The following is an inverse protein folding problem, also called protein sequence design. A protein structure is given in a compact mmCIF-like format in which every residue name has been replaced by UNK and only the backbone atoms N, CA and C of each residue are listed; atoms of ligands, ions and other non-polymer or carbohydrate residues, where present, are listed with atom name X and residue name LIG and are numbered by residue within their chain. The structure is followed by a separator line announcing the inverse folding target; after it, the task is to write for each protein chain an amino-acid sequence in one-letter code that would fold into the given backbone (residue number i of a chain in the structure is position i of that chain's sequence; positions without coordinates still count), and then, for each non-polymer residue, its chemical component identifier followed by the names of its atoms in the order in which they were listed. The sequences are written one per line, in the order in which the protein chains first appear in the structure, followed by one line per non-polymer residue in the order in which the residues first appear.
data_IF_238287287774
#
_entry.id   IF_238287287774
#
_cell.length_a   1.000
_cell.length_b   1.000
_cell.length_c   1.000
_cell.angle_alpha   90.00
_cell.angle_beta   90.00
_cell.angle_gamma   90.00
#
_symmetry.space_group_name_H-M   'P 1'
#
loop_
_entity.id
_entity.type
_entity.pdbx_description
1 polymer ?
#
# COMPACT_ATOMS: atom_id res chain seq x y z
N UNK A 1 -20.70 -8.73 22.00
CA UNK A 1 -20.36 -7.82 21.32
C UNK A 1 -18.84 -8.25 20.71
N UNK A 2 -18.13 -8.38 21.55
CA UNK A 2 -16.60 -8.64 21.07
C UNK A 2 -16.35 -10.03 20.05
N UNK A 3 -17.28 -11.18 20.50
CA UNK A 3 -17.50 -12.44 19.68
C UNK A 3 -17.95 -11.65 17.77
N UNK A 4 -18.64 -10.85 17.88
CA UNK A 4 -19.37 -10.13 16.32
C UNK A 4 -17.98 -9.29 15.57
N UNK A 5 -17.82 -8.38 16.86
CA UNK A 5 -16.23 -7.38 16.06
C UNK A 5 -15.11 -8.37 15.76
N UNK A 6 -14.50 -9.80 16.26
CA UNK A 6 -13.34 -10.04 16.06
C UNK A 6 -13.94 -10.98 14.60
N UNK A 7 -15.28 -11.26 14.36
CA UNK A 7 -15.56 -12.40 13.27
C UNK A 7 -16.06 -10.92 12.01
N UNK A 8 -16.12 -9.97 12.57
CA UNK A 8 -16.12 -8.87 11.27
C UNK A 8 -14.52 -8.42 10.92
N UNK A 9 -13.77 -8.18 11.88
CA UNK A 9 -12.58 -8.21 11.56
C UNK A 9 -11.62 -8.81 11.04
N UNK A 10 -12.10 -10.46 11.35
CA UNK A 10 -11.40 -11.86 10.46
C UNK A 10 -12.29 -11.39 9.19
N UNK A 11 -13.70 -11.40 8.49
CA UNK A 11 -13.96 -11.08 7.48
C UNK A 11 -13.46 -10.14 7.05
N UNK A 12 -13.30 -8.97 6.92
CA UNK A 12 -12.90 -7.97 6.78
C UNK A 12 -11.25 -7.84 6.03
N UNK A 13 -10.51 -8.63 7.19
CA UNK A 13 -9.47 -8.72 6.51
C UNK A 13 -8.97 -10.10 5.42
N UNK A 14 -10.10 -10.95 5.43
CA UNK A 14 -9.92 -12.27 4.48
C UNK A 14 -10.47 -11.47 3.16
N UNK A 15 -11.28 -10.83 3.17
CA UNK A 15 -11.84 -10.23 1.76
C UNK A 15 -10.83 -9.47 1.35
N UNK A 16 -10.08 -8.66 2.10
CA UNK A 16 -9.08 -7.57 1.48
C UNK A 16 -7.60 -7.59 1.88
N UNK A 17 -7.21 -7.24 2.22
CA UNK A 17 -5.11 -7.12 2.98
C UNK A 17 -5.03 -8.58 3.27
N UNK A 18 -5.40 -9.43 3.90
CA UNK A 18 -4.94 -10.25 4.97
C UNK A 18 -4.87 -11.55 3.62
N UNK A 19 -5.74 -11.99 2.88
CA UNK A 19 -5.79 -12.83 1.36
C UNK A 19 -4.68 -12.30 1.02
N UNK A 20 -4.23 -10.70 0.57
CA UNK A 20 -3.13 -10.05 -0.43
C UNK A 20 -1.81 -10.35 0.41
N UNK A 21 -1.72 -10.22 1.73
CA UNK A 21 -0.96 -10.93 2.52
C UNK A 21 -0.13 -12.09 2.71
N UNK A 22 -0.99 -13.30 3.05
CA UNK A 22 -0.95 -14.72 2.64
C UNK A 22 -0.32 -14.76 1.04
N UNK A 23 -0.94 -14.39 0.14
CA UNK A 23 -0.49 -14.58 -1.21
C UNK A 23 0.93 -13.64 -1.73
N UNK A 24 0.96 -12.84 -0.67
CA UNK A 24 2.45 -12.28 -1.03
C UNK A 24 3.63 -12.84 -0.46
N UNK A 25 3.09 -13.59 0.29
CA UNK A 25 4.14 -14.54 1.39
C UNK A 25 3.96 -15.71 0.55
N UNK A 26 3.28 -16.17 -0.27
CA UNK A 26 3.51 -17.05 -0.95
C UNK A 26 3.90 -17.03 -2.05
N UNK A 27 4.02 -15.86 -2.77
CA UNK A 27 5.15 -15.61 -3.82
C UNK A 27 6.07 -15.40 -3.76
N UNK A 28 6.39 -14.63 -2.87
CA UNK A 28 7.85 -14.79 -2.19
C UNK A 28 8.48 -15.91 -1.69
N UNK A 29 7.82 -16.62 -1.60
CA UNK A 29 8.69 -17.89 -1.44
C UNK A 29 9.00 -18.74 -2.77
N UNK A 30 7.73 -19.07 -4.00
CA UNK A 30 8.11 -19.63 -5.10
C UNK A 30 9.08 -18.44 -5.53
N UNK A 31 9.04 -17.15 -5.60
CA UNK A 31 10.18 -16.50 -6.17
C UNK A 31 11.94 -16.75 -5.91
N UNK A 32 11.93 -17.03 -3.87
CA UNK A 32 13.24 -17.43 -3.74
C UNK A 32 13.44 -18.94 -3.90
N UNK A 33 12.32 -19.76 -4.41
CA UNK A 33 12.68 -20.93 -5.01
C UNK A 33 13.19 -21.33 -6.77
N UNK A 34 13.00 -20.25 -7.37
CA UNK A 34 12.71 -20.29 -9.14
C UNK A 34 13.96 -19.45 -9.10
N UNK A 35 14.62 -18.46 -8.76
CA UNK A 35 15.93 -17.31 -8.91
C UNK A 35 15.71 -16.30 -8.14
N UNK A 36 17.09 -15.76 -8.37
CA UNK A 36 17.54 -14.66 -7.36
C UNK A 36 16.62 -13.66 -7.45
N UNK A 37 16.24 -12.91 -6.50
CA UNK A 37 14.99 -12.23 -6.45
C UNK A 37 15.67 -10.59 -7.19
N UNK A 38 16.60 -10.44 -7.44
CA UNK A 38 17.33 -9.43 -8.70
C UNK A 38 17.49 -9.49 -9.50
N UNK A 39 17.83 -10.95 -10.11
CA UNK A 39 17.19 -11.36 -11.66
C UNK A 39 15.98 -11.31 -12.16
N UNK A 40 15.29 -11.14 -11.18
CA UNK A 40 13.30 -11.25 -11.35
C UNK A 40 12.68 -9.79 -11.35
N UNK A 41 11.75 -9.70 -12.17
CA UNK A 41 11.02 -8.08 -12.68
C UNK A 41 9.75 -8.30 -11.98
N UNK A 42 9.15 -7.32 -11.41
CA UNK A 42 8.04 -6.77 -10.93
C UNK A 42 7.45 -5.38 -11.43
N UNK A 43 6.35 -5.41 -11.96
CA UNK A 43 5.62 -4.40 -12.39
C UNK A 43 4.30 -3.87 -11.32
N UNK A 44 4.92 -2.80 -11.30
CA UNK A 44 3.60 -1.72 -10.25
C UNK A 44 2.38 -1.57 -10.37
N UNK A 45 1.87 -1.74 -12.01
CA UNK A 45 0.78 -1.29 -12.51
C UNK A 45 1.01 -1.93 -14.05
N UNK A 46 0.54 -3.49 -14.42
CA UNK A 46 0.35 -3.87 -15.24
C UNK A 46 -0.86 -4.20 -15.85
N UNK A 47 -0.60 -4.22 -17.35
CA UNK A 47 -2.04 -3.86 -18.24
C UNK A 47 -2.75 -5.44 -18.65
N UNK A 48 -3.93 -5.10 -17.85
CA UNK A 48 -5.00 -6.31 -17.70
C UNK A 48 -5.55 -7.08 -18.85
N UNK A 49 -5.05 -5.59 -20.17
CA UNK A 49 -5.64 -6.62 -21.78
C UNK A 49 -4.58 -5.75 -22.62
N UNK A 50 -4.40 -6.69 -23.39
CA UNK A 50 -3.79 -5.99 -24.61
C UNK A 50 -4.54 -4.71 -25.97
N UNK A 51 -5.61 -4.69 -25.83
CA UNK A 51 -7.19 -3.76 -25.88
C UNK A 51 -7.15 -2.82 -25.29
N UNK A 52 -7.00 -1.02 -25.46
CA UNK A 52 -6.82 -0.23 -24.71
C UNK A 52 -8.09 -0.23 -24.05
N UNK A 53 -9.34 -0.15 -24.74
CA UNK A 53 -10.48 0.72 -23.66
C UNK A 53 -11.09 -0.67 -22.91
N UNK A 54 -10.87 -1.92 -23.10
CA UNK A 54 -10.76 -2.99 -22.17
C UNK A 54 -10.02 -3.09 -21.03
N UNK A 55 -8.84 -2.79 -21.27
CA UNK A 55 -7.47 -2.99 -20.17
C UNK A 55 -8.22 -0.89 -19.40
N UNK A 56 -8.23 0.36 -20.07
CA UNK A 56 -9.09 0.74 -19.01
C UNK A 56 -10.09 0.68 -18.04
N UNK A 57 -10.84 -0.51 -18.60
CA UNK A 57 -12.49 -0.72 -17.79
C UNK A 57 -11.96 -1.75 -16.93
N UNK A 58 -11.06 -2.25 -17.18
CA UNK A 58 -10.79 -3.56 -15.97
C UNK A 58 -10.00 -2.81 -15.06
N UNK A 59 -8.90 -1.52 -14.94
CA UNK A 59 -8.15 -1.08 -14.34
C UNK A 59 -8.98 -0.45 -13.70
N UNK A 60 -9.86 0.68 -13.57
CA UNK A 60 -11.31 1.11 -13.29
C UNK A 60 -11.78 0.53 -12.39
N UNK A 61 -12.29 -0.95 -13.08
CA UNK A 61 -12.98 -1.68 -12.07
C UNK A 61 -12.26 -2.42 -10.58
N UNK A 62 -11.04 -2.40 -10.66
CA UNK A 62 -9.91 -2.68 -9.55
C UNK A 62 -9.73 -2.20 -8.64
N UNK A 63 -9.89 -0.32 -9.72
CA UNK A 63 -9.29 0.98 -8.84
C UNK A 63 -10.83 1.11 -7.70
N UNK A 64 -11.90 0.40 -8.16
CA UNK A 64 -13.20 0.45 -7.97
C UNK A 64 -13.46 -0.04 -6.47
N UNK A 65 -12.58 -1.60 -6.97
CA UNK A 65 -12.45 -2.81 -5.58
C UNK A 65 -12.16 -2.05 -4.44
N UNK A 66 -10.77 -1.46 -5.04
CA UNK A 66 -10.02 -0.98 -3.57
C UNK A 66 -10.86 -0.10 -2.89
N UNK A 67 -10.98 0.88 -3.51
CA UNK A 67 -12.24 2.31 -2.67
C UNK A 67 -13.47 1.65 -2.33
N UNK A 68 -14.14 0.74 -2.87
CA UNK A 68 -14.79 -0.07 -1.89
C UNK A 68 -14.48 -0.91 -0.74
N UNK A 69 -13.19 -1.64 -0.88
CA UNK A 69 -12.79 -2.21 0.52
C UNK A 69 -13.14 -0.87 1.37
N UNK A 70 -12.07 0.39 1.27
CA UNK A 70 -12.09 1.44 2.13
C UNK A 70 -13.29 1.92 2.77
N UNK A 71 -14.54 2.27 1.34
CA UNK A 71 -15.23 2.67 1.40
C UNK A 71 -16.51 1.83 2.68
N UNK A 72 -16.23 0.23 2.37
CA UNK A 72 -17.15 -0.75 3.84
C UNK A 72 -16.46 -0.25 4.98
N UNK A 73 -15.28 -0.35 4.74
CA UNK A 73 -14.06 -0.37 6.36
C UNK A 73 -14.83 0.90 6.56
N UNK A 74 -14.85 1.70 6.60
CA UNK A 74 -15.36 3.59 6.95
C UNK A 74 -16.68 3.34 7.13
N UNK A 75 -17.72 2.92 6.42
CA UNK A 75 -19.01 2.17 7.01
C UNK A 75 -19.56 1.54 8.07
N UNK A 76 -18.34 0.51 8.50
CA UNK A 76 -18.48 -0.66 9.12
C UNK A 76 -18.43 0.61 10.79
N UNK A 77 -17.27 1.08 10.49
CA UNK A 77 -16.55 2.23 11.55
C UNK A 77 -18.18 3.30 12.55
N UNK A 78 -18.96 3.43 11.59
CA UNK A 78 -20.26 4.15 11.78
C UNK A 78 -19.82 5.86 11.44
N UNK A 79 -18.57 5.87 11.11
CA UNK A 79 -17.66 7.28 11.38
C UNK A 79 -18.56 8.18 10.17
N UNK A 80 -18.90 9.98 10.48
CA UNK A 80 -18.90 10.68 9.40
C UNK A 80 -18.01 10.72 8.49
N UNK A 81 -18.53 11.14 7.13
CA UNK A 81 -17.37 11.34 6.32
C UNK A 81 -16.49 12.38 6.87
N UNK A 82 -15.43 12.93 6.76
CA UNK A 82 -14.48 14.28 6.81
C UNK A 82 -13.90 14.22 5.48
N UNK A 83 -14.10 15.69 5.12
CA UNK A 83 -13.27 15.65 3.71
C UNK A 83 -11.98 16.11 4.09
N UNK A 84 -10.46 15.96 3.14
CA UNK A 84 -9.30 16.33 3.42
C UNK A 84 -9.30 18.13 3.42
N UNK A 85 -8.48 18.48 5.05
CA UNK A 85 -8.16 20.29 4.73
C UNK A 85 -6.91 20.34 3.66
N UNK A 86 -6.54 21.53 3.80
CA UNK A 86 -5.20 22.14 3.11
C UNK A 86 -3.88 21.63 4.04
N UNK A 87 -4.54 21.82 5.70
CA UNK A 87 -2.98 21.16 6.63
C UNK A 87 -2.60 19.63 5.79
N UNK A 88 -3.77 18.68 5.99
CA UNK A 88 -3.63 17.46 5.37
C UNK A 88 -3.15 17.39 4.11
N UNK A 89 -3.25 18.25 2.97
CA UNK A 89 -2.66 18.42 2.19
C UNK A 89 -1.01 18.45 2.08
N UNK A 90 -0.59 19.14 3.15
CA UNK A 90 1.13 19.54 3.89
C UNK A 90 1.57 18.60 4.73
N UNK A 91 0.62 17.87 5.44
CA UNK A 91 1.53 16.79 5.99
C UNK A 91 1.15 15.35 5.06
N UNK A 92 0.55 15.15 4.01
CA UNK A 92 0.92 14.09 3.69
C UNK A 92 1.86 14.28 2.62
N UNK A 93 2.14 15.40 2.10
CA UNK A 93 4.01 15.51 1.60
C UNK A 93 4.12 15.21 2.21
N UNK A 94 4.61 16.26 3.24
CA UNK A 94 5.86 15.44 3.90
C UNK A 94 6.14 14.36 5.17
N UNK A 95 4.72 13.64 5.18
CA UNK A 95 5.30 11.89 5.02
C UNK A 95 5.70 11.53 4.05
N UNK A 96 5.00 11.89 2.72
CA UNK A 96 5.57 11.26 1.38
C UNK A 96 6.76 11.43 0.94
N UNK A 97 8.08 12.66 1.54
CA UNK A 97 9.08 13.04 1.70
C UNK A 97 9.63 12.00 2.57
N UNK A 98 9.37 12.15 4.18
CA UNK A 98 9.72 11.45 4.79
C UNK A 98 9.75 9.54 4.75
N UNK A 99 9.11 8.78 4.12
CA UNK A 99 8.92 7.86 4.00
C UNK A 99 9.32 7.30 2.68
N UNK A 100 9.19 8.11 1.40
CA UNK A 100 9.40 8.09 -0.11
C UNK A 100 10.91 8.56 -0.01
N UNK A 101 11.56 8.94 -0.02
CA UNK A 101 13.09 9.56 0.22
C UNK A 101 14.09 8.48 0.74
N UNK A 102 13.64 8.17 1.70
CA UNK A 102 14.50 6.88 2.51
C UNK A 102 14.36 5.66 2.11
N UNK A 103 13.06 5.61 1.60
CA UNK A 103 12.73 4.20 0.82
C UNK A 103 13.34 4.12 -0.70
N UNK A 104 13.67 4.89 -1.13
CA UNK A 104 14.23 4.88 -2.60
C UNK A 104 15.62 4.40 -2.57
N UNK A 105 16.33 4.59 -1.60
CA UNK A 105 17.58 4.35 -0.31
C UNK A 105 17.50 3.45 -0.71
N UNK A 106 16.56 2.67 0.38
CA UNK A 106 16.53 1.09 0.70
C UNK A 106 16.35 0.37 -0.23
N UNK A 107 15.57 0.61 -1.34
CA UNK A 107 15.15 -0.23 -2.24
C UNK A 107 16.73 -0.44 -3.42
N UNK A 108 17.17 0.42 -3.32
CA UNK A 108 18.02 0.84 -4.58
C UNK A 108 19.31 -0.11 -3.99
N UNK A 109 19.68 0.04 -1.95
CA UNK A 109 20.72 -0.65 -1.96
C UNK A 109 19.97 -2.33 -2.28
N UNK A 110 18.52 -1.98 -1.73
CA UNK A 110 18.38 -3.74 -1.80
C UNK A 110 18.50 -4.69 -2.72
N UNK A 111 18.17 -3.85 -4.20
CA UNK A 111 18.43 -4.50 -5.70
C UNK A 111 19.84 -5.09 -5.40
N UNK A 112 20.74 -4.07 -5.14
CA UNK A 112 22.27 -4.74 -5.51
C UNK A 112 22.63 -5.89 -4.01
N UNK A 113 22.00 -5.89 -3.63
CA UNK A 113 21.99 -6.89 -2.13
C UNK A 113 21.38 -7.84 -2.45
N UNK A 114 20.99 -8.08 -3.22
CA UNK A 114 19.86 -9.14 -3.69
C UNK A 114 18.56 -9.48 -2.91
N UNK A 115 18.38 -8.35 -2.41
CA UNK A 115 17.34 -8.58 -1.18
C UNK A 115 15.32 -8.29 -2.12
N UNK A 116 15.83 -7.90 -3.02
CA UNK A 116 14.56 -6.73 -4.06
C UNK A 116 14.37 -7.27 -5.44
N UNK A 117 13.66 -7.67 -5.78
CA UNK A 117 13.13 -7.46 -7.43
C UNK A 117 13.45 -6.19 -7.87
N UNK A 118 14.01 -6.33 -9.36
CA UNK A 118 14.04 -5.15 -10.25
C UNK A 118 12.26 -4.48 -10.52
N UNK A 119 11.84 -3.57 -9.92
CA UNK A 119 10.71 -2.57 -10.42
C UNK A 119 11.38 -1.83 -12.02
N UNK A 120 10.29 -2.80 -12.92
CA UNK A 120 10.41 -2.43 -14.61
C UNK A 120 8.97 -1.36 -14.47
N UNK A 121 9.05 0.15 -14.84
CA UNK A 121 8.87 0.52 -15.40
C UNK A 121 7.33 0.25 -16.38
N UNK A 122 5.89 0.61 -16.72
CA UNK A 122 4.92 0.22 -16.92
C UNK A 122 4.70 1.27 -18.05
N UNK A 123 4.68 2.83 -17.58
CA UNK A 123 3.58 3.19 -18.49
C UNK A 123 4.39 4.36 -19.23
N UNK A 124 3.77 4.11 -20.58
CA UNK A 124 3.30 4.71 -21.33
C UNK A 124 2.51 5.87 -21.11
N UNK A 125 2.90 7.59 -21.67
CA UNK A 125 2.13 8.54 -20.86
C UNK A 125 0.71 8.76 -21.07
N UNK A 126 0.37 7.70 -21.60
CA UNK A 126 -1.78 7.24 -21.80
C UNK A 126 -1.74 6.65 -20.65
N UNK A 127 -0.90 5.71 -19.55
CA UNK A 127 -1.47 5.63 -18.59
C UNK A 127 -1.50 6.30 -17.18
N UNK A 128 -1.16 7.45 -17.14
CA UNK A 128 -0.67 8.26 -16.02
C UNK A 128 -1.91 8.67 -15.80
N UNK A 129 -3.38 8.90 -16.32
CA UNK A 129 -4.32 9.30 -15.35
C UNK A 129 -5.18 8.00 -14.72
N UNK A 130 -4.75 6.76 -15.48
CA UNK A 130 -4.89 5.57 -14.67
C UNK A 130 -4.22 5.20 -13.72
N UNK A 131 -2.96 5.46 -13.29
CA UNK A 131 -1.67 5.39 -12.40
C UNK A 131 -1.71 6.34 -11.44
N UNK A 132 -2.70 7.49 -11.54
CA UNK A 132 -2.99 8.09 -10.49
C UNK A 132 -4.45 7.57 -9.89
N UNK A 133 -5.33 7.16 -10.71
CA UNK A 133 -6.24 6.82 -9.84
C UNK A 133 -5.95 5.14 -9.31
N UNK A 134 -5.21 4.52 -9.88
CA UNK A 134 -4.16 3.61 -8.87
C UNK A 134 -3.40 3.75 -7.32
N UNK A 135 -2.57 5.07 -7.52
CA UNK A 135 -2.43 5.77 -6.83
C UNK A 135 -3.56 5.95 -5.59
N UNK A 136 -4.23 6.78 -6.00
CA UNK A 136 -5.63 7.17 -4.73
C UNK A 136 -5.89 5.94 -4.55
N UNK A 137 -6.50 4.70 -5.18
CA UNK A 137 -7.22 3.72 -4.83
C UNK A 137 -6.61 2.95 -3.73
N UNK A 138 -5.22 2.10 -4.10
CA UNK A 138 -3.93 1.97 -3.01
C UNK A 138 -4.25 2.95 -1.63
N UNK A 139 -3.44 4.21 -2.00
CA UNK A 139 -3.33 5.23 -0.74
C UNK A 139 -4.81 5.18 -0.07
N UNK A 140 -6.12 4.76 -0.99
CA UNK A 140 -7.63 5.15 0.08
C UNK A 140 -7.71 3.65 0.98
N UNK A 141 -7.29 2.96 0.01
CA UNK A 141 -8.19 1.00 0.50
C UNK A 141 -6.76 0.57 1.57
N UNK A 142 -5.84 1.04 1.35
CA UNK A 142 -4.76 0.48 2.71
C UNK A 142 -5.47 1.13 3.79
N UNK A 143 -5.05 2.75 3.63
CA UNK A 143 -5.02 3.71 5.05
C UNK A 143 -6.17 3.69 5.91
N UNK A 144 -7.43 3.55 5.05
CA UNK A 144 -8.52 2.73 5.36
C UNK A 144 -9.12 1.97 6.15
N UNK A 145 -8.55 0.61 5.84
CA UNK A 145 -8.54 -0.57 6.14
C UNK A 145 -7.30 -1.30 6.98
N UNK A 146 -6.27 -0.77 6.59
CA UNK A 146 -5.10 -1.54 7.66
C UNK A 146 -4.80 -0.21 8.61
N UNK A 147 -5.18 0.81 8.40
CA UNK A 147 -4.89 1.86 9.23
C UNK A 147 -5.77 2.33 9.86
N UNK A 148 -6.95 2.78 9.26
CA UNK A 148 -8.00 3.59 10.15
C UNK A 148 -8.93 2.54 10.86
N UNK A 149 -9.62 1.45 10.07
CA UNK A 149 -10.11 0.36 10.82
C UNK A 149 -9.94 -0.86 11.92
N UNK A 150 -8.86 -1.24 11.27
CA UNK A 150 -7.76 -1.98 11.74
C UNK A 150 -7.67 -1.62 13.50
N UNK A 151 -7.02 -0.35 13.31
CA UNK A 151 -6.38 0.02 15.04
C UNK A 151 -7.76 0.41 15.58
N UNK A 152 -8.81 0.86 15.28
CA UNK A 152 -10.13 1.81 15.41
C UNK A 152 -10.78 0.37 16.33
N UNK A 153 -10.72 -1.52 15.11
CA UNK A 153 -11.28 -2.47 15.70
C UNK A 153 -10.75 -2.87 16.93
N UNK A 154 -9.37 -3.38 16.22
CA UNK A 154 -8.44 -3.92 17.36
C UNK A 154 -8.41 -2.87 19.11
N UNK A 155 -8.51 -1.66 19.01
CA UNK A 155 -8.76 -0.94 20.20
C UNK A 155 -10.33 -0.95 21.28
N UNK A 156 -11.34 -1.33 20.29
CA UNK A 156 -12.70 -1.83 20.34
C UNK A 156 -12.64 -3.31 21.27
N UNK A 157 -11.55 -4.36 20.41
CA UNK A 157 -11.47 -5.82 20.98
C UNK A 157 -10.86 -5.56 22.16
N UNK A 158 -9.74 -4.89 22.58
CA UNK A 158 -9.17 -4.52 24.03
C UNK A 158 -7.94 -4.30 23.85
N UNK A 159 -6.90 -4.36 22.74
CA UNK A 159 -5.98 -4.42 22.43
C UNK A 159 -5.16 -3.32 22.99
N UNK A 160 -3.75 -3.19 23.38
CA UNK A 160 -3.12 -2.43 23.87
C UNK A 160 -2.79 -1.10 22.47
N UNK A 161 -2.85 0.10 22.36
CA UNK A 161 -2.05 0.91 21.38
C UNK A 161 -0.98 0.20 20.55
N UNK A 162 -0.18 -0.32 20.99
CA UNK A 162 1.28 -0.69 20.56
C UNK A 162 1.00 -1.99 20.03
N UNK A 163 -0.02 -2.67 20.54
CA UNK A 163 -0.43 -4.35 19.79
C UNK A 163 -1.10 -3.91 18.66
N UNK A 164 -1.92 -3.12 18.45
CA UNK A 164 -2.88 -2.78 17.56
C UNK A 164 -1.21 -2.13 16.21
N UNK A 165 -0.98 -1.15 16.54
CA UNK A 165 -0.04 -0.65 15.71
C UNK A 165 0.50 -1.65 15.04
N UNK A 166 1.50 -2.86 15.62
CA UNK A 166 2.41 -3.62 15.84
C UNK A 166 1.62 -4.89 14.32
N UNK A 167 0.17 -4.98 15.41
CA UNK A 167 -0.52 -5.64 14.04
C UNK A 167 -0.56 -5.14 12.74
N UNK A 168 -1.33 -3.67 12.41
CA UNK A 168 -0.89 -2.85 11.04
C UNK A 168 0.06 -2.82 10.73
N UNK A 169 1.08 -2.68 11.09
CA UNK A 169 2.52 -2.97 10.46
C UNK A 169 2.93 -3.75 9.95
N UNK A 170 2.95 -5.39 10.43
CA UNK A 170 2.64 -6.56 10.14
C UNK A 170 1.52 -6.82 8.84
N UNK A 171 1.15 -6.28 9.22
CA UNK A 171 -0.03 -6.72 8.16
C UNK A 171 0.20 -5.83 6.60
N UNK A 172 0.64 -4.53 6.85
CA UNK A 172 1.14 -3.43 5.68
C UNK A 172 2.09 -4.74 5.07
N UNK A 173 3.43 -5.14 6.51
CA UNK A 173 4.79 -5.47 5.15
C UNK A 173 3.86 -6.74 4.67
N UNK A 174 3.41 -7.61 5.41
CA UNK A 174 3.05 -8.65 4.58
C UNK A 174 2.30 -8.93 2.75
N UNK A 175 2.08 -7.94 2.53
CA UNK A 175 0.95 -8.07 1.55
C UNK A 175 1.77 -7.23 0.21
N UNK A 176 3.21 -6.71 1.02
CA UNK A 176 4.35 -6.62 -0.03
C UNK A 176 5.75 -7.19 -0.34
N UNK A 177 5.25 -8.36 0.77
CA UNK A 177 6.43 -9.08 0.51
C UNK A 177 6.56 -9.66 -0.89
N UNK A 178 5.49 -9.93 -1.86
CA UNK A 178 5.70 -9.91 -3.61
C UNK A 178 6.86 -9.63 -4.49
N UNK A 179 7.25 -8.35 -3.97
CA UNK A 179 8.11 -7.63 -4.41
C UNK A 179 9.61 -7.89 -3.50
N UNK A 180 9.83 -8.34 -2.97
CA UNK A 180 10.61 -8.36 -2.19
C UNK A 180 10.94 -8.40 -0.39
N UNK A 181 12.19 -8.87 -0.14
CA UNK A 181 12.22 -8.28 1.75
C UNK A 181 11.97 -6.95 1.86
N UNK A 182 13.04 -5.94 1.01
CA UNK A 182 12.91 -4.75 1.17
C UNK A 182 11.58 -4.08 1.06
N UNK A 183 10.65 -4.28 0.15
CA UNK A 183 9.53 -3.84 -0.23
C UNK A 183 8.35 -4.13 1.14
N UNK A 184 8.34 -5.37 2.06
CA UNK A 184 7.81 -5.69 3.01
C UNK A 184 8.68 -5.13 4.03
N UNK A 185 10.10 -4.77 4.50
CA UNK A 185 10.38 -4.31 5.30
C UNK A 185 10.37 -2.69 5.49
N UNK A 186 10.22 -1.66 4.60
CA UNK A 186 10.01 -0.81 4.22
C UNK A 186 8.22 -0.35 4.26
N UNK A 187 7.63 -1.03 3.76
CA UNK A 187 6.08 -1.27 4.22
C UNK A 187 5.88 -1.47 5.88
N UNK A 188 6.51 -2.22 6.70
CA UNK A 188 6.54 -2.23 7.99
C UNK A 188 6.93 -0.98 8.86
N UNK A 189 7.85 -0.29 8.62
CA UNK A 189 7.97 0.11 9.10
C UNK A 189 7.30 1.95 8.85
N UNK A 190 6.94 2.09 7.24
CA UNK A 190 5.67 2.95 7.43
C UNK A 190 4.56 3.08 7.51
N UNK A 191 3.94 1.42 7.94
CA UNK A 191 2.85 0.83 8.76
C UNK A 191 3.26 1.49 10.25
N UNK A 192 4.16 1.30 10.84
CA UNK A 192 4.67 1.54 12.11
C UNK A 192 4.35 3.34 12.01
N UNK A 193 4.79 3.82 11.53
CA UNK A 193 4.52 5.72 11.33
C UNK A 193 3.61 5.89 10.95
N UNK A 194 2.48 5.23 10.49
CA UNK A 194 1.01 5.89 9.89
C UNK A 194 0.36 5.43 10.91
N UNK A 195 0.30 4.25 11.67
CA UNK A 195 -0.32 3.37 12.75
C UNK A 195 -0.76 4.55 13.75
N UNK A 196 1.06 5.00 14.23
CA UNK A 196 1.47 6.16 15.06
C UNK A 196 0.68 6.84 15.52
N UNK A 197 0.93 7.51 13.57
CA UNK A 197 0.50 9.04 13.58
C UNK A 197 -1.48 9.06 13.71
N UNK A 198 -1.94 7.84 13.57
CA UNK A 198 -3.11 7.99 13.52
C UNK A 198 -3.85 7.53 14.90
N UNK A 199 -2.75 6.97 15.64
CA UNK A 199 -3.27 6.50 17.16
C UNK A 199 -3.11 7.87 18.01
N UNK A 200 -2.31 9.10 17.70
CA UNK A 200 -2.16 10.15 17.99
C UNK A 200 -3.19 11.02 17.55
N UNK A 201 -4.05 11.16 16.69
CA UNK A 201 -4.43 12.12 15.93
C UNK A 201 -5.80 11.99 15.62
N UNK A 202 -6.41 10.89 15.08
CA UNK A 202 -7.35 10.48 14.41
C UNK A 202 -7.58 10.63 13.11
N UNK A 203 -6.35 10.98 12.48
CA UNK A 203 -6.85 11.47 10.91
C UNK A 203 -6.02 10.66 10.17
N UNK A 204 -6.72 10.02 8.95
CA UNK A 204 -6.60 9.54 8.09
C UNK A 204 -6.09 9.85 6.37
N UNK A 205 -6.78 10.89 6.38
CA UNK A 205 -6.22 11.53 5.20
C UNK A 205 -5.10 12.34 4.65
N UNK A 206 -4.15 12.41 5.81
CA UNK A 206 -2.48 12.73 5.58
C UNK A 206 -2.20 11.81 5.61
N UNK A 207 -2.18 10.34 6.26
CA UNK A 207 -1.86 9.24 5.17
C UNK A 207 -2.20 8.50 4.10
N UNK A 208 -3.70 8.60 3.48
CA UNK A 208 -4.45 8.23 2.60
C UNK A 208 -3.32 9.27 1.31
N UNK A 209 -3.16 10.58 1.70
CA UNK A 209 -3.11 11.71 0.99
C UNK A 209 -1.13 11.76 0.50
N UNK A 210 -0.45 11.01 1.72
CA UNK A 210 1.34 10.63 1.81
C UNK A 210 1.39 9.61 0.98
N UNK A 211 0.49 8.33 1.16
CA UNK A 211 0.62 6.97 0.27
C UNK A 211 0.48 7.06 -1.15
N UNK A 212 -0.51 7.80 -1.31
CA UNK A 212 -1.01 8.28 -2.92
C UNK A 212 0.48 9.08 -3.43
N UNK A 213 0.88 10.08 -2.63
CA UNK A 213 2.34 10.74 -3.56
C UNK A 213 3.42 9.99 -3.63
N UNK A 214 3.40 9.16 -2.55
CA UNK A 214 4.07 8.13 -2.47
C UNK A 214 4.06 6.94 -3.94
N UNK A 215 2.71 6.50 -4.30
CA UNK A 215 2.55 5.73 -5.34
C UNK A 215 2.49 6.67 -6.34
N UNK A 216 1.52 7.94 -6.64
CA UNK A 216 2.27 8.85 -8.37
C UNK A 216 3.53 8.85 -8.73
N UNK A 217 4.49 9.21 -7.31
CA UNK A 217 6.02 9.49 -7.69
C UNK A 217 6.60 7.95 -8.56
N UNK A 218 6.03 6.87 -7.87
CA UNK A 218 6.79 5.57 -7.82
C UNK A 218 5.79 4.87 -9.54
N UNK A 219 4.85 5.19 -9.52
CA UNK A 219 4.38 4.87 -10.61
C UNK A 219 4.17 5.50 -12.39
N UNK A 220 4.68 7.01 -11.87
CA UNK A 220 4.33 8.21 -12.91
C UNK A 220 6.16 8.60 -13.73
N UNK A 221 6.80 9.02 -12.44
CA UNK A 221 7.85 9.86 -12.09
C UNK A 221 9.04 8.81 -12.03
N UNK A 222 9.14 7.47 -11.52
CA UNK A 222 10.14 6.20 -11.44
C UNK A 222 10.44 5.97 -12.62
N UNK A 223 9.48 5.83 -13.94
CA UNK A 223 8.95 4.92 -15.34
C UNK A 223 10.00 6.89 -16.03
N UNK A 224 9.59 7.49 -15.92
CA UNK A 224 10.36 9.00 -17.08
C UNK A 224 11.51 9.20 -16.43
N UNK A 225 12.33 8.57 -15.33
CA UNK A 225 13.96 9.17 -15.18
C UNK A 225 14.88 7.75 -15.79
N UNK A 226 15.61 8.60 -15.96
CA UNK A 226 16.83 7.65 -16.28
C UNK A 226 17.88 7.04 -14.88
N UNK A 227 17.42 5.84 -14.59
CA UNK A 227 18.23 5.48 -13.11
C UNK A 227 19.00 4.68 -13.54
N UNK A 228 19.77 4.00 -14.65
CA UNK A 228 20.90 3.46 -15.41
C UNK A 228 21.99 3.86 -14.40
N UNK A 229 22.30 5.45 -14.26
CA UNK A 229 23.10 5.48 -13.09
C UNK A 229 23.12 4.84 -11.54
N UNK A 230 22.02 4.56 -11.25
CA UNK A 230 21.82 3.68 -10.23
C UNK A 230 22.59 2.32 -9.87
N UNK A 231 22.31 1.80 -11.10
CA UNK A 231 23.06 0.19 -11.54
C UNK A 231 21.78 -0.41 -11.32
N UNK A 232 20.82 0.01 -11.67
CA UNK A 232 19.17 -0.63 -11.46
C UNK A 232 18.71 -0.84 -12.49
#
# INVERSE_FOLDING_TARGET
MRRRLGLEVVLVLVITFGTSGLRAALRLVDSLLTAPLNEQKTVLVDAQSSVSWLDLALQLTSAFVLVGWGGLAWYLLGERWRWPTWRDLGRGAGFAALIGLPGLALYVSAVHLGLSKVVVPATDAVQIPTSLLWAFANGFGEEVVVVMYLLTRLGQLGWKPWQAIAASAALRGSYHLYQGFSAGFGNLVMGVVFAWYFHKTGRVWPLVLAHFLIDAVAFVAYPLLDLSWLGI
#
